data_IF_042539845898
#
_entry.id   IF_042539845898
#
_cell.length_a   1.000
_cell.length_b   1.000
_cell.length_c   1.000
_cell.angle_alpha   90.00
_cell.angle_beta   90.00
_cell.angle_gamma   90.00
#
_symmetry.space_group_name_H-M   'P 1'
#
loop_
_entity.id
_entity.type
_entity.pdbx_description
1 polymer ?
#
# COMPACT_ATOMS: atom_id res chain seq x y z
N UNK A 1 -8.50 1.13 -22.67
CA UNK A 1 -7.37 0.14 -21.98
C UNK A 1 -8.60 -0.66 -20.78
N UNK A 2 -8.45 -1.52 -21.15
CA UNK A 2 -9.12 -2.48 -20.52
C UNK A 2 -8.84 -2.36 -18.70
N UNK A 3 -9.55 -2.51 -18.04
CA UNK A 3 -9.29 -2.65 -16.89
C UNK A 3 -9.35 -3.98 -16.11
N UNK A 4 -8.75 -5.23 -15.41
CA UNK A 4 -9.08 -6.06 -15.03
C UNK A 4 -8.87 -6.27 -13.63
N UNK A 5 -9.80 -6.91 -13.09
CA UNK A 5 -10.12 -7.36 -11.30
C UNK A 5 -9.50 -8.75 -11.11
N UNK A 6 -8.27 -8.78 -9.98
CA UNK A 6 -8.45 -10.69 -9.54
C UNK A 6 -8.06 -10.35 -7.75
N UNK A 7 -8.73 -11.00 -7.78
CA UNK A 7 -8.33 -11.07 -5.94
C UNK A 7 -7.37 -12.11 -5.47
N UNK A 8 -6.82 -12.00 -3.70
CA UNK A 8 -5.90 -12.72 -2.99
C UNK A 8 -6.18 -13.08 -1.64
N UNK A 9 -6.18 -14.13 -0.95
CA UNK A 9 -6.32 -14.42 -0.09
C UNK A 9 -5.35 -14.24 0.99
N UNK A 10 -5.37 -13.47 2.12
CA UNK A 10 -3.94 -13.72 3.08
C UNK A 10 -4.57 -13.76 4.39
N UNK A 11 -3.73 -13.55 5.17
CA UNK A 11 -3.90 -13.74 6.84
C UNK A 11 -4.43 -12.02 7.12
N UNK A 12 -5.18 -11.01 6.30
CA UNK A 12 -5.29 -9.71 6.57
C UNK A 12 -5.93 -9.72 6.13
N UNK A 13 -7.29 -11.11 5.54
CA UNK A 13 -8.58 -11.19 4.31
C UNK A 13 -8.17 -10.80 3.12
N UNK A 14 -9.08 -10.66 2.68
CA UNK A 14 -9.23 -10.69 1.17
C UNK A 14 -8.53 -9.05 0.77
N UNK A 15 -7.58 -9.16 -0.08
CA UNK A 15 -6.95 -8.21 -0.95
C UNK A 15 -7.28 -8.36 -2.44
N UNK A 16 -7.64 -7.03 -3.17
CA UNK A 16 -8.15 -6.98 -4.47
C UNK A 16 -6.98 -6.01 -5.01
N UNK A 17 -6.51 -6.22 -6.41
CA UNK A 17 -6.06 -5.73 -7.72
C UNK A 17 -6.85 -5.24 -8.68
N UNK A 18 -6.28 -4.36 -9.19
CA UNK A 18 -7.04 -3.79 -10.18
C UNK A 18 -5.72 -3.46 -11.10
N UNK A 19 -5.61 -3.95 -12.84
CA UNK A 19 -4.27 -3.89 -13.04
C UNK A 19 -5.18 -3.63 -14.77
N UNK A 20 -3.62 -3.64 -15.64
CA UNK A 20 -4.05 -3.18 -17.07
C UNK A 20 -2.41 -3.85 -17.20
N UNK A 21 -2.45 -3.19 -18.71
CA UNK A 21 -0.72 -3.50 -19.51
C UNK A 21 0.25 -3.31 -18.85
N UNK A 22 -0.31 -1.37 -18.68
CA UNK A 22 0.83 -0.48 -17.95
C UNK A 22 0.77 -1.07 -16.63
N UNK A 23 0.12 -1.61 -15.29
CA UNK A 23 0.64 -2.25 -13.85
C UNK A 23 -0.50 -2.22 -13.16
N UNK A 24 -0.20 -1.90 -11.87
CA UNK A 24 -1.52 -2.61 -11.19
C UNK A 24 -1.75 -1.05 -10.71
N UNK A 25 -2.90 -0.19 -10.75
CA UNK A 25 -3.52 0.81 -10.51
C UNK A 25 -4.18 1.07 -9.74
N UNK A 26 -4.76 0.34 -8.76
CA UNK A 26 -5.32 0.32 -7.52
C UNK A 26 -5.28 -1.20 -6.84
N UNK A 27 -5.58 -0.74 -5.56
CA UNK A 27 -5.68 -2.03 -4.78
C UNK A 27 -6.79 -1.78 -3.20
N UNK A 28 -6.82 -2.66 -2.65
CA UNK A 28 -7.70 -2.46 -1.70
C UNK A 28 -7.57 -3.73 -1.09
N UNK A 29 -7.46 -3.50 0.41
CA UNK A 29 -6.99 -4.78 1.44
C UNK A 29 -8.09 -5.14 2.48
N UNK A 30 -9.36 -4.80 1.68
CA UNK A 30 -10.53 -5.04 2.47
C UNK A 30 -11.81 -4.66 0.97
N UNK A 31 -10.88 -6.24 0.28
CA UNK A 31 -11.68 -7.00 -0.67
C UNK A 31 -12.37 -6.14 -1.80
N UNK A 32 -12.67 -6.97 -2.67
CA UNK A 32 -13.38 -6.59 -4.45
C UNK A 32 -14.46 -5.83 -4.09
N UNK A 33 -15.22 -5.57 -3.27
CA UNK A 33 -16.33 -4.64 -3.18
C UNK A 33 -15.80 -3.25 -2.97
N UNK A 34 -14.77 -2.93 -2.16
CA UNK A 34 -13.98 -1.86 -1.56
C UNK A 34 -13.61 -1.01 -3.26
N UNK A 35 -12.50 -2.53 -3.60
CA UNK A 35 -12.12 -1.65 -4.56
C UNK A 35 -12.78 -1.23 -5.79
N UNK A 36 -14.03 -2.04 -6.20
CA UNK A 36 -15.00 -1.88 -6.85
C UNK A 36 -15.55 0.15 -6.94
N UNK A 37 -15.65 -0.06 -5.52
CA UNK A 37 -16.11 1.21 -4.75
C UNK A 37 -14.92 2.46 -5.85
N UNK A 38 -13.92 2.06 -4.98
CA UNK A 38 -12.98 3.32 -5.14
C UNK A 38 -12.65 3.23 -6.59
N UNK A 39 -12.65 2.54 -7.60
CA UNK A 39 -12.83 2.37 -9.39
C UNK A 39 -14.12 3.26 -9.42
N UNK A 40 -14.77 3.06 -9.19
CA UNK A 40 -16.39 3.54 -9.57
C UNK A 40 -16.00 5.88 -9.00
N UNK A 41 -15.62 5.40 -8.00
CA UNK A 41 -15.56 7.41 -7.62
C UNK A 41 -14.31 7.49 -8.61
N UNK A 42 -13.64 7.05 -9.07
CA UNK A 42 -12.47 7.86 -10.11
C UNK A 42 -13.07 7.46 -11.56
N UNK A 43 -14.43 6.99 -11.91
CA UNK A 43 -14.99 7.03 -13.04
C UNK A 43 -14.51 5.74 -13.24
N UNK A 44 -14.03 4.96 -13.43
CA UNK A 44 -13.79 3.76 -14.04
C UNK A 44 -15.27 2.57 -14.27
N UNK A 45 -15.29 2.70 -14.91
CA UNK A 45 -17.23 2.11 -14.55
C UNK A 45 -17.12 0.75 -15.54
N UNK A 46 -16.23 0.05 -16.31
CA UNK A 46 -16.03 -1.52 -16.73
C UNK A 46 -14.62 -1.95 -16.15
N UNK A 47 -15.01 -3.19 -15.34
CA UNK A 47 -13.91 -3.80 -14.85
C UNK A 47 -14.11 -5.08 -15.63
N UNK A 48 -13.59 -6.32 -16.11
CA UNK A 48 -13.69 -7.41 -16.67
C UNK A 48 -12.79 -8.18 -14.87
N UNK A 49 -13.44 -8.85 -14.60
CA UNK A 49 -12.87 -10.43 -13.39
C UNK A 49 -11.59 -11.15 -14.33
N UNK A 50 -10.55 -11.39 -13.84
CA UNK A 50 -9.27 -12.21 -14.09
C UNK A 50 -9.36 -13.36 -12.97
N UNK A 51 -9.20 -15.07 -13.01
CA UNK A 51 -8.94 -15.48 -12.50
C UNK A 51 -7.51 -15.56 -11.96
N UNK A 52 -6.70 -15.07 -12.75
CA UNK A 52 -5.16 -14.86 -12.18
C UNK A 52 -5.16 -13.27 -11.69
N UNK A 53 -4.18 -12.97 -11.16
CA UNK A 53 -3.00 -11.74 -10.88
C UNK A 53 -1.80 -12.18 -11.96
N UNK A 54 -1.72 -10.33 -12.72
CA UNK A 54 -0.64 -10.00 -13.51
C UNK A 54 0.79 -10.20 -12.94
N UNK A 55 1.89 -10.39 -13.45
CA UNK A 55 3.33 -9.90 -13.01
C UNK A 55 3.93 -10.61 -12.11
N UNK A 56 3.42 -11.99 -11.52
CA UNK A 56 3.86 -12.96 -10.95
C UNK A 56 3.78 -12.66 -9.39
N UNK A 57 2.44 -11.31 -9.19
CA UNK A 57 1.91 -11.09 -8.08
C UNK A 57 1.87 -11.89 -6.38
N UNK A 58 1.00 -13.11 -7.34
CA UNK A 58 0.70 -14.20 -6.55
C UNK A 58 1.61 -14.90 -5.40
N UNK A 59 2.69 -15.08 -6.29
CA UNK A 59 4.47 -15.71 -5.62
C UNK A 59 5.03 -13.97 -4.68
N UNK A 60 4.99 -13.21 -5.56
CA UNK A 60 5.27 -12.61 -4.38
C UNK A 60 4.47 -12.18 -3.04
N UNK A 61 3.36 -12.10 -3.11
CA UNK A 61 2.39 -12.12 -1.92
C UNK A 61 2.25 -12.95 -1.31
N UNK A 62 2.42 -14.41 -1.87
CA UNK A 62 2.70 -16.04 -0.84
C UNK A 62 4.67 -15.32 -0.19
N UNK A 63 5.33 -14.95 -1.27
CA UNK A 63 6.59 -14.85 -0.16
C UNK A 63 6.24 -14.00 0.88
N UNK A 64 5.86 -12.77 0.56
CA UNK A 64 5.35 -11.13 1.75
C UNK A 64 4.97 -11.90 3.33
N UNK A 65 3.94 -12.44 3.21
CA UNK A 65 3.00 -13.10 3.52
C UNK A 65 3.32 -14.72 4.36
N UNK A 66 4.74 -15.02 4.28
CA UNK A 66 5.51 -16.02 4.85
C UNK A 66 6.64 -15.08 5.75
N UNK A 67 6.65 -13.81 5.82
CA UNK A 67 7.76 -13.43 6.79
C UNK A 67 8.90 -12.99 5.85
N UNK A 68 9.37 -13.56 4.98
CA UNK A 68 10.02 -13.43 4.25
C UNK A 68 10.61 -11.62 3.43
N UNK A 69 11.78 -11.40 3.52
CA UNK A 69 12.26 -10.06 3.08
C UNK A 69 11.70 -9.93 1.41
N UNK A 70 10.89 -9.27 1.04
CA UNK A 70 10.76 -9.42 -0.63
C UNK A 70 11.04 -8.12 -0.60
N UNK A 71 11.09 -7.36 -1.86
CA UNK A 71 10.58 -5.77 -3.34
C UNK A 71 9.66 -6.38 -4.19
N UNK A 72 8.06 -6.05 -3.74
CA UNK A 72 7.78 -6.17 -4.59
C UNK A 72 8.26 -5.57 -6.38
N UNK A 73 8.24 -6.30 -7.49
CA UNK A 73 8.56 -5.92 -9.00
C UNK A 73 7.43 -5.58 -9.78
N UNK A 74 6.35 -5.82 -9.55
CA UNK A 74 5.51 -5.83 -10.22
C UNK A 74 4.90 -4.13 -10.60
N UNK A 75 4.80 -3.83 -11.88
CA UNK A 75 4.62 -2.42 -12.17
C UNK A 75 3.45 -1.94 -11.74
N UNK A 76 3.86 -0.58 -11.43
CA UNK A 76 2.76 0.35 -10.40
C UNK A 76 2.77 1.40 -11.69
N UNK A 77 1.31 1.74 -11.81
CA UNK A 77 0.51 2.61 -12.73
C UNK A 77 -0.56 3.40 -12.02
N UNK A 78 0.63 5.08 -11.87
CA UNK A 78 -0.54 5.79 -10.93
C UNK A 78 -1.10 6.28 -11.79
N UNK A 79 -2.77 6.17 -12.49
CA UNK A 79 -3.50 6.62 -13.32
C UNK A 79 -4.20 7.64 -12.62
N UNK A 80 -3.96 8.40 -11.59
CA UNK A 80 -4.90 9.29 -10.61
C UNK A 80 -3.43 9.93 -9.71
N UNK A 81 -3.96 11.11 -9.33
CA UNK A 81 -3.41 11.45 -8.31
C UNK A 81 -2.46 13.07 -8.86
N UNK A 82 -2.57 13.85 -7.76
CA UNK A 82 -1.51 14.94 -8.28
C UNK A 82 -0.34 14.78 -8.61
N UNK A 83 0.58 15.73 -9.56
CA UNK A 83 2.27 15.47 -9.14
C UNK A 83 2.85 15.23 -7.73
N UNK A 84 2.18 15.99 -7.24
CA UNK A 84 2.55 16.46 -5.46
C UNK A 84 2.08 14.69 -5.02
N UNK A 85 1.26 14.00 -5.01
CA UNK A 85 0.59 13.06 -4.17
C UNK A 85 1.50 11.67 -5.01
N UNK A 86 2.06 11.86 -6.04
CA UNK A 86 2.69 10.62 -7.07
C UNK A 86 4.18 10.60 -6.65
N UNK A 87 4.51 11.98 -6.49
CA UNK A 87 5.98 12.17 -5.77
C UNK A 87 6.23 11.42 -4.25
N UNK A 88 5.35 11.63 -3.55
CA UNK A 88 5.19 11.08 -2.22
C UNK A 88 4.49 9.44 -2.27
N UNK A 89 4.04 9.15 -3.51
CA UNK A 89 4.35 7.90 -3.27
C UNK A 89 5.20 7.09 -3.80
N UNK A 90 5.84 7.38 -5.24
CA UNK A 90 7.38 7.16 -4.96
C UNK A 90 8.12 7.67 -3.93
N UNK A 91 8.24 8.27 -2.84
CA UNK A 91 9.13 8.57 -2.07
C UNK A 91 8.93 7.28 -0.63
N UNK A 92 7.20 6.71 -0.63
CA UNK A 92 6.86 5.70 0.22
C UNK A 92 7.53 4.28 -0.44
N UNK A 93 7.71 4.19 -1.80
CA UNK A 93 7.92 3.06 -2.18
C UNK A 93 9.50 3.23 -1.70
N UNK A 94 10.41 3.51 -1.92
CA UNK A 94 11.64 3.81 -1.11
C UNK A 94 12.19 3.09 -0.27
N UNK A 95 10.70 2.98 0.50
CA UNK A 95 11.09 2.49 2.50
C UNK A 95 11.32 1.20 2.51
N UNK A 96 12.43 0.45 2.43
CA UNK A 96 12.29 -1.00 2.41
C UNK A 96 11.59 -1.54 3.47
N UNK A 97 11.74 -2.69 3.04
CA UNK A 97 11.39 -4.47 4.12
C UNK A 97 10.86 -3.75 5.80
N UNK A 98 10.23 -3.86 6.72
CA UNK A 98 11.08 -3.86 8.13
C UNK A 98 11.67 -2.65 8.39
N UNK A 99 11.23 -1.18 7.66
CA UNK A 99 11.85 -0.18 8.09
C UNK A 99 10.53 0.72 7.80
N UNK A 100 10.69 1.79 9.05
CA UNK A 100 9.83 2.98 9.07
C UNK A 100 10.55 4.17 8.34
N UNK A 101 9.56 4.75 8.04
CA UNK A 101 9.97 6.44 7.88
C UNK A 101 8.84 7.47 8.79
N UNK A 102 9.36 8.84 9.20
CA UNK A 102 7.94 9.70 9.53
C UNK A 102 7.33 10.53 8.61
N UNK A 103 6.58 10.89 8.88
CA UNK A 103 6.03 11.96 7.57
C UNK A 103 6.53 13.29 7.43
N UNK A 104 7.46 13.40 8.97
CA UNK A 104 8.88 15.29 8.31
C UNK A 104 9.69 14.23 7.69
N UNK A 105 10.06 13.01 7.17
CA UNK A 105 10.96 12.47 6.97
C UNK A 105 10.69 12.16 5.37
N UNK A 106 9.04 11.94 4.84
CA UNK A 106 8.77 12.51 3.61
C UNK A 106 8.63 13.65 2.73
N UNK A 107 8.05 14.75 3.58
CA UNK A 107 7.90 16.05 3.43
C UNK A 107 9.49 16.14 2.84
N UNK A 108 10.96 15.92 3.53
CA UNK A 108 11.92 16.58 3.42
C UNK A 108 12.12 15.86 2.21
N UNK A 109 11.96 14.33 1.64
CA UNK A 109 12.03 13.29 0.27
C UNK A 109 11.74 14.17 -0.57
N UNK A 110 10.62 14.71 -0.56
CA UNK A 110 9.98 15.15 -1.64
C UNK A 110 10.16 16.81 -1.48
N UNK A 111 11.24 17.42 -1.16
CA UNK A 111 11.07 18.98 -1.19
C UNK A 111 10.77 19.90 -0.69
N UNK A 112 9.53 19.48 0.25
CA UNK A 112 8.59 20.31 1.06
C UNK A 112 8.42 19.62 2.56
N UNK A 113 9.50 20.24 3.69
CA UNK A 113 9.68 20.11 4.41
C UNK A 113 8.96 20.49 5.50
N UNK A 114 8.38 21.31 5.13
CA UNK A 114 7.25 22.19 5.93
C UNK A 114 5.56 21.25 6.10
N UNK A 115 5.67 20.65 4.48
CA UNK A 115 4.43 20.24 4.10
C UNK A 115 3.92 18.98 5.07
N UNK A 116 4.08 18.58 6.05
CA UNK A 116 4.06 17.66 6.52
C UNK A 116 2.20 16.99 6.55
N UNK A 117 1.06 17.95 6.84
CA UNK A 117 0.06 17.78 6.47
C UNK A 117 -0.55 17.05 5.46
N UNK A 118 -0.08 17.83 4.20
CA UNK A 118 -0.22 17.96 3.48
C UNK A 118 0.27 16.45 2.53
N UNK A 119 1.45 15.72 2.99
CA UNK A 119 1.92 14.72 2.67
C UNK A 119 1.23 13.93 3.93
N UNK A 120 0.54 13.61 4.89
CA UNK A 120 -0.28 12.82 5.43
C UNK A 120 -1.56 12.74 4.63
N UNK A 121 -1.72 13.72 4.05
CA UNK A 121 -3.44 13.57 2.88
C UNK A 121 -2.74 12.90 1.89
N UNK A 122 -1.86 12.74 1.27
CA UNK A 122 -1.13 12.24 0.49
C UNK A 122 -1.02 10.83 0.90
N UNK A 123 -0.27 10.07 1.86
CA UNK A 123 -0.33 8.92 2.73
C UNK A 123 -1.66 8.66 2.90
N UNK A 124 -2.64 9.32 2.84
CA UNK A 124 -4.23 8.65 3.30
C UNK A 124 -4.49 7.67 2.05
N UNK A 125 -4.13 8.99 0.56
CA UNK A 125 -5.00 8.99 -0.80
C UNK A 125 -4.68 7.80 -1.50
N UNK A 126 -3.00 7.04 -1.32
CA UNK A 126 -2.64 6.57 -1.31
C UNK A 126 -3.53 4.86 -2.34
N UNK A 127 -3.62 4.99 -4.21
CA UNK A 127 -4.51 3.95 -4.49
C UNK A 127 -4.03 2.41 -4.34
N UNK A 128 -2.57 2.38 -3.96
CA UNK A 128 -2.01 0.95 -3.97
C UNK A 128 -1.77 0.73 -2.57
N UNK A 129 -3.05 0.76 -1.62
CA UNK A 129 -1.91 0.09 -0.35
C UNK A 129 -1.24 -1.43 -0.60
N UNK A 130 -0.10 -1.39 0.62
CA UNK A 130 0.96 -2.85 0.31
C UNK A 130 1.60 -2.63 -0.65
N UNK A 131 1.39 -2.24 -1.74
CA UNK A 131 2.50 -2.46 -2.98
C UNK A 131 2.98 -1.05 -2.90
N UNK A 132 2.53 0.38 -2.34
CA UNK A 132 2.67 1.12 -1.52
C UNK A 132 2.71 1.34 -0.92
N UNK A 133 3.64 1.26 0.49
CA UNK A 133 4.12 0.58 1.73
C UNK A 133 3.57 1.82 2.57
N UNK A 134 2.44 2.46 2.51
CA UNK A 134 2.05 3.43 2.98
C UNK A 134 1.81 3.05 5.05
N UNK A 135 1.45 1.78 4.80
CA UNK A 135 1.98 1.48 6.84
C UNK A 135 3.02 1.46 7.12
N UNK A 136 4.46 1.46 6.32
CA UNK A 136 5.58 1.74 6.66
C UNK A 136 5.72 3.37 7.43
N UNK A 137 4.79 4.33 6.87
CA UNK A 137 4.97 5.55 7.28
C UNK A 137 4.37 5.66 8.83
N UNK A 138 5.05 6.16 9.49
CA UNK A 138 4.64 6.59 11.23
C UNK A 138 4.94 7.87 11.26
N UNK A 139 4.71 8.09 12.83
CA UNK A 139 4.61 9.64 13.59
C UNK A 139 6.48 9.22 13.83
N UNK A 140 6.37 10.51 13.87
CA UNK A 140 8.49 11.24 14.14
C UNK A 140 8.48 10.54 15.58
N UNK A 141 7.49 10.32 16.69
CA UNK A 141 7.64 9.92 18.06
C UNK A 141 7.35 8.14 17.98
N UNK A 142 7.92 7.89 17.13
CA UNK A 142 7.43 6.34 16.80
C UNK A 142 6.20 5.72 16.95
N UNK A 143 5.31 6.40 17.58
CA UNK A 143 4.00 6.12 17.45
C UNK A 143 2.95 5.46 16.53
N UNK A 144 2.63 4.88 16.15
CA UNK A 144 1.35 4.43 14.92
C UNK A 144 0.36 5.40 14.67
N UNK A 145 0.51 6.38 13.56
CA UNK A 145 -0.65 6.78 12.62
C UNK A 145 -1.60 5.84 12.01
N UNK A 146 -2.81 6.91 11.64
CA UNK A 146 -3.84 6.10 11.30
C UNK A 146 -3.29 5.70 9.91
N UNK A 147 -4.76 4.59 9.50
CA UNK A 147 -4.34 3.50 8.12
C UNK A 147 -5.71 3.75 7.46
N UNK A 148 -6.14 4.11 5.75
CA UNK A 148 -7.29 4.08 5.52
C UNK A 148 -7.84 2.74 5.23
N UNK A 149 -7.42 1.22 5.15
CA UNK A 149 -7.69 0.04 5.69
C UNK A 149 -8.46 0.01 6.98
N UNK A 150 -7.55 0.80 7.93
CA UNK A 150 -7.94 0.13 9.16
C UNK A 150 -6.65 0.25 10.05
N UNK A 151 -6.41 0.32 11.18
CA UNK A 151 -5.55 0.53 11.93
C UNK A 151 -4.53 -1.26 12.59
N UNK A 152 -5.61 -2.28 12.60
CA UNK A 152 -5.46 -3.47 13.44
C UNK A 152 -4.47 -4.18 11.65
N UNK A 153 -4.68 -3.88 10.71
CA UNK A 153 -3.87 -4.37 9.34
C UNK A 153 -2.64 -3.66 9.63
N UNK A 154 -2.56 -2.41 9.66
CA UNK A 154 -1.04 -1.61 9.81
C UNK A 154 -0.54 -2.66 11.22
N UNK A 155 -0.78 -2.41 12.03
CA UNK A 155 -0.09 -3.27 13.39
C UNK A 155 0.82 -4.79 12.47
N UNK A 156 -0.57 -5.45 12.08
CA UNK A 156 0.04 -6.75 11.22
C UNK A 156 0.84 -6.39 10.47
N UNK A 157 0.99 -5.67 9.42
CA UNK A 157 1.93 -5.77 8.84
C UNK A 157 3.36 -5.42 8.74
N UNK A 158 3.08 -4.41 10.11
CA UNK A 158 4.17 -3.70 10.94
C UNK A 158 5.22 -4.80 11.49
N UNK A 159 3.95 -5.52 12.57
CA UNK A 159 4.34 -6.99 12.78
C UNK A 159 5.19 -8.34 12.15
N UNK A 160 4.53 -8.02 11.18
CA UNK A 160 5.13 -9.28 9.59
C UNK A 160 6.62 -8.87 9.30
N UNK A 161 6.67 -7.61 9.14
CA UNK A 161 7.79 -7.03 8.72
C UNK A 161 8.46 -6.78 10.00
N UNK A 162 8.74 -7.63 10.92
CA UNK A 162 9.33 -7.23 12.30
C UNK A 162 9.67 -5.57 12.80
N UNK A 163 9.15 -4.75 12.78
CA UNK A 163 8.61 -3.66 13.22
C UNK A 163 8.60 -3.66 14.28
N UNK A 164 7.21 -3.92 14.51
CA UNK A 164 6.71 -4.51 16.17
C UNK A 164 7.24 -5.61 16.57
N UNK A 165 8.33 -5.25 17.50
CA UNK A 165 8.32 -6.70 18.06
C UNK A 165 7.13 -7.00 19.53
N UNK A 166 6.87 -8.20 19.39
CA UNK A 166 6.30 -8.55 20.36
C UNK A 166 7.30 -8.22 21.57
N UNK A 167 6.54 -7.21 22.98
CA UNK A 167 7.00 -7.23 23.76
C UNK A 167 7.04 -8.82 24.37
N UNK A 168 8.11 -9.09 24.24
CA UNK A 168 8.98 -10.55 25.36
C UNK A 168 7.95 -10.27 26.67
N UNK A 169 6.76 -11.37 26.72
CA UNK A 169 6.58 -11.57 28.35
C UNK A 169 7.25 -12.48 28.69
N UNK A 170 8.38 -11.52 29.57
CA UNK A 170 9.72 -11.99 30.23
C UNK A 170 8.61 -12.92 31.26
N UNK A 171 8.20 -13.99 31.06
CA UNK A 171 8.09 -14.63 32.51
C UNK A 171 8.88 -14.84 33.16
#
# INVERSE_FOLDING_TARGET
MKVRLASYKSPIGELAFAFTEEGIMASSLKGTRALKTLLASKGVRTVKEARELPFDLREQLDAYFSGQPIEFTAPLWFAWGTPFQRAVWEAIRTIPYGQTRSYSWLARQVGRPRAFRAVGQAVKANPIPLLVPCHRVIRADGSIGGFTPGLEIKIWLLRLEGVLRETRLLK
#
